data_IF_738242057262
#
_entry.id   IF_738242057262
#
_cell.length_a   1.000
_cell.length_b   1.000
_cell.length_c   1.000
_cell.angle_alpha   90.00
_cell.angle_beta   90.00
_cell.angle_gamma   90.00
#
_symmetry.space_group_name_H-M   'P 1'
#
loop_
_entity.id
_entity.type
_entity.pdbx_description
1 polymer ?
#
# COMPACT_ATOMS: atom_id res chain seq x y z
N UNK A 1 -4.12 24.98 13.79
CA UNK A 1 -3.92 24.86 12.74
C UNK A 1 -3.50 23.48 12.49
N UNK A 2 -4.48 22.69 12.03
CA UNK A 2 -3.69 21.49 11.90
C UNK A 2 -3.30 21.41 10.00
N UNK A 3 -2.05 20.92 10.00
CA UNK A 3 -1.34 21.31 8.29
C UNK A 3 -1.96 19.68 7.45
N UNK A 4 -2.08 21.02 6.34
CA UNK A 4 -2.65 20.66 5.47
C UNK A 4 -2.33 19.19 5.42
N UNK A 5 -0.40 19.00 4.97
CA UNK A 5 -0.31 17.85 5.01
C UNK A 5 -0.47 16.54 5.91
N UNK A 6 -0.16 17.04 6.92
CA UNK A 6 -0.53 15.92 7.91
C UNK A 6 -1.89 15.44 7.99
N UNK A 7 -2.84 16.67 7.62
CA UNK A 7 -4.10 15.41 7.18
C UNK A 7 -4.24 14.76 6.06
N UNK A 8 -3.56 15.64 4.98
CA UNK A 8 -3.50 14.01 3.99
C UNK A 8 -3.01 13.29 4.00
N UNK A 9 -1.85 13.61 4.81
CA UNK A 9 -1.26 12.02 5.30
C UNK A 9 -1.97 10.94 5.86
N UNK A 10 -2.38 11.78 7.35
CA UNK A 10 -3.59 10.81 8.23
C UNK A 10 -4.40 10.32 6.83
N UNK A 11 -5.53 10.57 5.80
CA UNK A 11 -6.21 10.09 5.41
C UNK A 11 -6.07 8.88 4.36
N UNK A 12 -4.91 9.35 3.77
CA UNK A 12 -3.75 8.07 3.12
C UNK A 12 -3.70 6.88 4.34
N UNK A 13 -3.22 7.00 5.22
CA UNK A 13 -3.10 6.27 5.89
C UNK A 13 -3.74 5.34 6.34
N UNK A 14 -5.06 5.95 6.41
CA UNK A 14 -6.56 5.36 7.26
C UNK A 14 -6.79 4.34 5.79
N UNK A 15 -6.71 4.68 4.89
CA UNK A 15 -7.36 3.99 3.63
C UNK A 15 -6.38 2.81 3.42
N UNK A 16 -5.08 2.82 3.63
CA UNK A 16 -4.30 1.65 3.71
C UNK A 16 -4.88 0.52 5.02
N UNK A 17 -5.05 1.53 6.23
CA UNK A 17 -5.62 0.33 7.49
C UNK A 17 -6.68 -0.23 7.34
N UNK A 18 -7.80 0.55 6.56
CA UNK A 18 -9.03 0.03 5.81
C UNK A 18 -8.88 -1.44 5.23
N UNK A 19 -8.01 -0.93 3.75
CA UNK A 19 -7.88 -1.65 2.67
C UNK A 19 -7.08 -3.07 3.61
N UNK A 20 -5.94 -2.66 3.55
CA UNK A 20 -4.63 -3.76 3.87
C UNK A 20 -4.34 -4.43 5.55
N UNK A 21 -5.20 -3.03 6.56
CA UNK A 21 -5.16 -3.82 7.76
C UNK A 21 -4.14 -3.21 8.46
N UNK A 22 -2.74 -2.58 7.51
CA UNK A 22 -1.37 -2.06 7.62
C UNK A 22 -0.74 -1.46 6.93
N UNK A 23 0.23 -0.75 7.12
CA UNK A 23 0.94 0.52 6.12
C UNK A 23 2.65 -0.02 5.76
N UNK A 24 2.93 -1.47 6.50
CA UNK A 24 4.18 -2.20 6.03
C UNK A 24 3.70 -3.39 5.19
N UNK A 25 5.11 -3.11 4.13
CA UNK A 25 4.97 -4.57 2.83
C UNK A 25 4.37 -5.63 3.99
N UNK A 26 5.16 -6.05 4.79
CA UNK A 26 4.49 -6.94 5.81
C UNK A 26 3.48 -7.63 5.88
N UNK A 27 2.54 -6.68 6.35
CA UNK A 27 1.35 -6.84 6.75
C UNK A 27 0.40 -7.11 5.35
N UNK A 28 0.72 -5.78 4.81
CA UNK A 28 -0.39 -5.70 2.93
C UNK A 28 0.43 -7.43 2.11
N UNK A 29 1.27 -8.00 2.64
CA UNK A 29 1.74 -9.01 1.78
C UNK A 29 0.97 -10.39 2.54
N UNK A 30 0.97 -10.09 3.55
CA UNK A 30 0.16 -11.22 4.68
C UNK A 30 -1.54 -11.07 4.30
N UNK A 31 -2.24 -9.73 4.14
CA UNK A 31 -3.43 -9.74 3.93
C UNK A 31 -3.60 -10.37 2.28
N UNK A 32 -2.84 -9.82 1.33
CA UNK A 32 -3.42 -9.81 -0.01
C UNK A 32 -2.69 -11.45 -0.96
N UNK A 33 -1.49 -11.77 -0.49
CA UNK A 33 -0.53 -12.91 -0.47
C UNK A 33 -0.85 -14.56 0.63
N UNK A 34 -1.41 -14.06 1.55
CA UNK A 34 -1.77 -14.80 2.72
C UNK A 34 -0.29 -15.33 3.21
N UNK A 35 0.59 -15.11 3.15
CA UNK A 35 1.94 -14.84 3.79
C UNK A 35 2.86 -13.58 3.73
N UNK A 36 3.98 -13.06 4.61
CA UNK A 36 5.22 -12.29 3.90
C UNK A 36 6.16 -12.97 3.61
N UNK A 37 6.98 -12.14 3.10
CA UNK A 37 8.23 -12.96 2.54
C UNK A 37 9.50 -12.06 2.87
N UNK A 38 10.32 -12.90 2.97
CA UNK A 38 11.68 -12.41 3.76
C UNK A 38 12.41 -12.60 1.94
N UNK A 39 12.78 -11.46 1.10
CA UNK A 39 13.36 -11.14 0.20
C UNK A 39 14.74 -11.33 0.20
N UNK A 40 15.54 -11.75 1.24
CA UNK A 40 16.83 -11.93 1.15
C UNK A 40 17.29 -13.03 0.96
N UNK A 41 16.14 -14.15 1.20
CA UNK A 41 16.53 -15.56 0.89
C UNK A 41 15.45 -16.20 -0.41
N UNK A 42 16.70 -16.69 -1.76
CA UNK A 42 16.52 -17.15 -3.02
C UNK A 42 14.67 -18.00 -2.42
N UNK A 43 14.69 -18.33 -1.72
CA UNK A 43 13.07 -19.52 -1.67
C UNK A 43 11.96 -18.52 -1.35
N UNK A 44 12.03 -17.21 -0.53
CA UNK A 44 10.90 -16.49 -0.51
C UNK A 44 10.89 -15.28 -1.45
N UNK A 45 12.20 -15.03 -2.04
CA UNK A 45 11.89 -14.42 -3.22
C UNK A 45 11.37 -15.01 -4.40
N UNK A 46 11.43 -16.30 -4.54
CA UNK A 46 11.47 -17.04 -5.78
C UNK A 46 9.07 -17.28 -5.63
N UNK A 47 9.16 -17.17 -4.30
CA UNK A 47 8.06 -17.83 -3.98
C UNK A 47 6.93 -16.24 -4.13
N UNK A 48 7.66 -14.76 -3.04
CA UNK A 48 7.23 -13.91 -3.72
C UNK A 48 6.80 -13.46 -4.97
N UNK A 49 7.63 -13.81 -6.14
CA UNK A 49 7.43 -13.46 -7.26
C UNK A 49 6.38 -14.48 -8.05
N UNK A 50 6.16 -15.56 -7.65
CA UNK A 50 4.98 -16.66 -8.02
C UNK A 50 3.80 -16.10 -7.29
N UNK A 51 3.75 -15.38 -5.87
CA UNK A 51 2.47 -15.07 -5.39
C UNK A 51 1.98 -13.84 -6.14
N UNK A 52 2.68 -13.24 -7.69
CA UNK A 52 2.29 -11.70 -8.27
C UNK A 52 3.07 -10.87 -7.53
N UNK A 53 4.31 -11.01 -7.24
CA UNK A 53 4.94 -9.83 -6.43
C UNK A 53 5.13 -8.33 -7.62
N UNK A 54 5.54 -8.98 -8.30
CA UNK A 54 6.06 -7.62 -9.05
C UNK A 54 5.17 -7.78 -10.58
N UNK A 55 3.96 -8.93 -10.50
CA UNK A 55 3.32 -8.34 -11.82
C UNK A 55 1.58 -8.02 -11.66
N UNK A 56 1.10 -8.19 -10.34
CA UNK A 56 0.02 -7.93 -9.83
C UNK A 56 -0.38 -7.15 -8.86
N UNK A 57 0.66 -8.22 -7.70
CA UNK A 57 -0.36 -7.35 -6.58
C UNK A 57 0.20 -6.33 -5.64
N UNK A 58 1.53 -5.75 -5.94
CA UNK A 58 2.22 -4.78 -4.99
C UNK A 58 2.48 -3.37 -6.09
N UNK A 59 2.27 -3.87 -7.69
CA UNK A 59 1.87 -2.97 -8.62
C UNK A 59 0.18 -2.41 -8.24
N UNK A 60 -0.89 -3.20 -7.86
CA UNK A 60 -2.02 -2.85 -7.80
C UNK A 60 -2.35 -1.98 -6.60
N UNK A 61 -1.35 -2.62 -5.38
CA UNK A 61 -1.37 -1.74 -3.98
C UNK A 61 -0.80 -0.25 -4.10
N UNK A 62 0.22 0.23 -5.03
CA UNK A 62 1.01 0.90 -5.53
C UNK A 62 0.19 2.17 -6.32
N UNK A 63 -0.67 1.62 -7.44
CA UNK A 63 -1.76 1.96 -8.62
C UNK A 63 -2.65 2.59 -7.43
N UNK A 64 -3.25 2.24 -6.10
CA UNK A 64 -4.48 2.04 -5.66
C UNK A 64 -3.92 3.57 -4.52
N UNK A 65 -2.67 3.51 -4.19
CA UNK A 65 -2.12 4.36 -3.59
C UNK A 65 -1.95 5.75 -3.72
N UNK A 66 -1.30 5.45 -5.15
CA UNK A 66 -1.57 6.84 -6.04
C UNK A 66 -2.66 7.73 -6.63
N UNK A 67 -3.49 6.34 -6.61
CA UNK A 67 -4.67 7.21 -7.02
C UNK A 67 -5.54 8.11 -5.72
N UNK A 68 -5.45 7.32 -4.35
CA UNK A 68 -6.07 7.42 -3.24
C UNK A 68 -5.37 9.21 -3.05
N UNK A 69 -3.95 8.79 -3.20
CA UNK A 69 -3.10 10.67 -2.74
C UNK A 69 -3.27 11.32 -4.23
N UNK A 70 -3.65 11.53 -5.21
CA UNK A 70 -4.57 12.02 -5.77
C UNK A 70 -5.57 12.53 -5.81
N UNK A 71 -6.66 11.74 -5.57
CA UNK A 71 -8.15 11.96 -4.72
C UNK A 71 -8.15 13.10 -3.92
N UNK A 72 -7.15 12.56 -2.65
CA UNK A 72 -6.98 13.74 -1.50
C UNK A 72 -6.00 14.67 -1.72
N UNK A 73 -5.34 14.82 -2.65
CA UNK A 73 -4.89 16.10 -3.00
C UNK A 73 -6.21 17.18 -3.90
N UNK A 74 -6.94 16.47 -4.48
CA UNK A 74 -7.87 17.14 -5.28
C UNK A 74 -9.21 17.73 -4.41
N UNK A 75 -9.63 16.63 -3.28
CA UNK A 75 -9.99 17.31 -2.40
C UNK A 75 -9.66 18.12 -1.36
N UNK A 76 -8.74 17.95 -0.97
CA UNK A 76 -7.88 19.82 -0.23
C UNK A 76 -7.79 20.95 -0.79
N UNK A 77 -7.50 20.80 -2.29
CA UNK A 77 -7.54 21.55 -3.43
C UNK A 77 -9.32 22.59 -3.65
N UNK A 78 -10.31 21.78 -3.11
CA UNK A 78 -11.69 22.05 -3.58
C UNK A 78 -11.65 21.74 -4.65
N UNK A 79 -10.97 20.84 -5.43
CA UNK A 79 -11.50 20.20 -7.17
C UNK A 79 -11.84 18.86 -7.40
#
# INVERSE_FOLDING_TARGET
MKDRAFTSAKELHDRFMEEYGGILCREIQQKIMGRSFDLTKKEDFDAFLNAGGHSDKCPDVVGKAARWTAEIIMEDLGR
#
